data_IF_688899714642
#
_entry.id   IF_688899714642
#
_cell.length_a   1.000
_cell.length_b   1.000
_cell.length_c   1.000
_cell.angle_alpha   90.00
_cell.angle_beta   90.00
_cell.angle_gamma   90.00
#
_symmetry.space_group_name_H-M   'P 1'
#
loop_
_entity.id
_entity.type
_entity.pdbx_description
1 polymer ?
#
# COMPACT_ATOMS: atom_id res chain seq x y z
N UNK A 1 -23.24 17.66 -17.55
CA UNK A 1 -22.15 17.91 -17.03
C UNK A 1 -20.64 17.69 -16.48
N UNK A 2 -20.45 16.50 -17.81
CA UNK A 2 -19.63 15.08 -17.87
C UNK A 2 -18.26 15.84 -18.89
N UNK A 3 -17.95 16.56 -19.54
CA UNK A 3 -16.70 16.97 -20.78
C UNK A 3 -15.42 17.99 -20.03
N UNK A 4 -15.50 18.09 -18.76
CA UNK A 4 -14.15 18.92 -18.64
C UNK A 4 -13.48 17.93 -17.41
N UNK A 5 -14.64 17.36 -16.44
CA UNK A 5 -13.66 16.66 -15.54
C UNK A 5 -12.74 15.65 -15.57
N UNK A 6 -12.66 14.63 -17.15
CA UNK A 6 -11.70 13.98 -17.32
C UNK A 6 -10.33 14.19 -17.66
N UNK A 7 -10.09 15.29 -17.94
CA UNK A 7 -8.95 16.02 -18.19
C UNK A 7 -8.17 16.34 -16.99
N UNK A 8 -8.31 16.92 -16.03
CA UNK A 8 -8.06 17.10 -14.76
C UNK A 8 -7.54 16.06 -13.68
N UNK A 9 -7.98 15.27 -13.92
CA UNK A 9 -8.17 13.60 -13.46
C UNK A 9 -6.65 12.82 -13.70
N UNK A 10 -6.49 13.34 -15.08
CA UNK A 10 -5.66 12.46 -15.56
C UNK A 10 -4.35 13.01 -15.16
N UNK A 11 -3.71 14.08 -14.32
CA UNK A 11 -2.50 14.60 -14.26
C UNK A 11 -2.48 14.47 -12.77
N UNK A 12 -3.18 13.78 -11.75
CA UNK A 12 -2.63 13.44 -10.38
C UNK A 12 -1.86 12.74 -10.27
N UNK A 13 -0.63 13.48 -9.68
CA UNK A 13 0.71 12.54 -9.03
C UNK A 13 0.40 12.17 -7.88
N UNK A 14 -0.11 13.23 -7.08
CA UNK A 14 -0.47 13.18 -5.75
C UNK A 14 -1.93 13.12 -5.20
N UNK A 15 -2.64 12.11 -4.66
CA UNK A 15 -4.01 11.69 -3.95
C UNK A 15 -3.61 11.89 -2.44
N UNK A 16 -4.21 12.60 -1.66
CA UNK A 16 -4.24 12.23 -0.12
C UNK A 16 -5.86 12.65 0.64
N UNK A 17 -5.96 11.10 0.59
CA UNK A 17 -7.52 11.36 1.97
C UNK A 17 -7.25 10.69 3.25
N UNK A 18 -6.62 11.61 4.16
CA UNK A 18 -6.37 11.25 5.78
C UNK A 18 -7.73 11.67 6.63
N UNK A 19 -8.04 10.47 7.83
CA UNK A 19 -9.14 11.04 8.42
C UNK A 19 -10.69 11.35 7.91
N UNK A 20 -10.91 10.58 6.93
CA UNK A 20 -12.59 10.89 5.80
C UNK A 20 -12.95 10.09 5.84
N UNK A 21 -12.99 8.61 6.80
CA UNK A 21 -13.82 7.81 6.55
C UNK A 21 -14.14 6.75 5.62
N UNK A 22 -13.42 7.16 4.28
CA UNK A 22 -13.11 6.23 3.00
C UNK A 22 -12.90 5.04 3.38
N UNK A 23 -13.90 4.31 2.72
CA UNK A 23 -14.37 2.69 2.67
C UNK A 23 -14.17 2.02 1.21
N UNK A 24 -14.52 2.85 0.25
CA UNK A 24 -14.30 2.42 -0.70
C UNK A 24 -13.22 3.54 -2.08
N UNK A 25 -12.40 2.85 -2.78
CA UNK A 25 -11.44 3.29 -3.11
C UNK A 25 -11.25 2.88 -4.99
N UNK A 26 -12.15 2.02 -5.05
CA UNK A 26 -13.35 1.85 -6.53
C UNK A 26 -12.73 3.09 -7.50
N UNK A 27 -12.79 4.33 -7.28
CA UNK A 27 -12.74 4.98 -8.18
C UNK A 27 -11.17 5.59 -8.46
N UNK A 28 -9.88 5.10 -8.00
CA UNK A 28 -8.95 5.66 -8.20
C UNK A 28 -8.50 4.44 -9.21
N UNK A 29 -9.25 3.16 -9.43
CA UNK A 29 -8.59 2.56 -10.68
C UNK A 29 -8.36 2.97 -11.85
N UNK A 30 -8.74 3.97 -12.14
CA UNK A 30 -8.68 4.56 -13.67
C UNK A 30 -7.50 5.82 -13.52
N UNK A 31 -6.76 6.16 -12.07
CA UNK A 31 -5.61 7.06 -11.91
C UNK A 31 -4.41 6.57 -11.92
N UNK A 32 -4.07 6.07 -13.58
CA UNK A 32 -2.99 5.41 -13.59
C UNK A 32 -1.84 5.90 -13.74
N UNK A 33 -1.58 7.23 -13.24
CA UNK A 33 -0.64 8.51 -13.31
C UNK A 33 -0.39 8.55 -11.95
N UNK A 34 -1.01 8.18 -10.89
CA UNK A 34 -0.86 8.20 -9.42
C UNK A 34 0.88 7.65 -9.14
N UNK A 35 1.58 8.67 -8.45
CA UNK A 35 3.12 8.30 -8.03
C UNK A 35 2.98 8.03 -6.21
N UNK A 36 2.20 8.76 -6.12
CA UNK A 36 1.91 8.73 -4.41
C UNK A 36 0.18 8.62 -3.97
N UNK A 37 -0.01 7.83 -3.19
CA UNK A 37 -1.59 7.65 -2.49
C UNK A 37 -1.19 7.54 -0.99
N UNK A 38 -1.84 8.71 -0.26
CA UNK A 38 -1.58 8.25 1.28
C UNK A 38 -3.38 8.13 1.70
N UNK A 39 -3.86 7.48 2.32
CA UNK A 39 -5.25 7.13 2.66
C UNK A 39 -5.10 6.44 4.26
N UNK A 40 -4.17 7.24 4.85
CA UNK A 40 -3.87 6.75 6.52
C UNK A 40 -5.48 6.99 7.30
N UNK A 41 -5.95 6.56 8.53
CA UNK A 41 -6.64 6.66 9.02
C UNK A 41 -8.21 6.59 8.37
N UNK A 42 -8.53 5.40 8.01
CA UNK A 42 -9.92 5.14 6.98
C UNK A 42 -10.51 4.15 7.61
N UNK A 43 -11.25 3.85 6.52
CA UNK A 43 -11.79 2.28 6.70
C UNK A 43 -11.96 1.18 5.78
N UNK A 44 -10.74 1.22 5.38
CA UNK A 44 -10.49 0.62 3.83
C UNK A 44 -10.03 -0.94 4.03
N UNK A 45 -10.82 -1.99 3.28
CA UNK A 45 -10.64 -2.95 3.50
C UNK A 45 -9.99 -3.60 2.47
N UNK A 46 -10.81 -3.39 0.84
CA UNK A 46 -10.28 -3.63 -0.06
C UNK A 46 -9.38 -3.02 -0.76
N UNK A 47 -8.35 -3.09 -1.62
CA UNK A 47 -7.31 -2.41 -2.46
C UNK A 47 -6.64 -3.52 -3.66
N UNK A 48 -8.41 -3.94 -3.92
CA UNK A 48 -8.00 -4.37 -5.40
C UNK A 48 -8.21 -3.32 -6.57
N UNK A 49 -8.59 -2.41 -6.41
CA UNK A 49 -8.52 -1.06 -7.50
C UNK A 49 -7.20 -0.35 -7.43
N UNK A 50 -6.10 -0.84 -6.38
CA UNK A 50 -4.82 -0.56 -7.13
C UNK A 50 -3.70 -1.53 -7.64
N UNK A 51 -4.22 -2.53 -8.46
CA UNK A 51 -3.23 -3.41 -9.33
C UNK A 51 -3.06 -3.04 -10.51
N UNK A 52 -3.44 -1.75 -11.07
CA UNK A 52 -3.13 -1.28 -11.91
C UNK A 52 -2.35 0.13 -12.24
N UNK A 53 -2.17 0.30 -10.75
CA UNK A 53 -1.50 1.79 -10.82
C UNK A 53 0.02 1.38 -10.03
N UNK A 54 0.77 0.74 -11.38
CA UNK A 54 1.65 1.04 -11.31
C UNK A 54 2.88 1.63 -11.11
N UNK A 55 2.61 2.64 -11.54
CA UNK A 55 3.42 3.65 -11.13
C UNK A 55 3.86 4.48 -9.51
N UNK A 56 3.14 3.91 -8.46
CA UNK A 56 2.96 4.22 -7.29
C UNK A 56 4.62 3.96 -7.15
N UNK A 57 5.20 4.96 -6.28
CA UNK A 57 6.19 4.87 -5.83
C UNK A 57 6.28 5.42 -4.22
N UNK A 58 5.06 5.64 -3.70
CA UNK A 58 4.93 6.05 -2.51
C UNK A 58 3.48 5.97 -2.22
N UNK A 59 3.05 4.67 -0.63
CA UNK A 59 1.79 4.40 -0.71
C UNK A 59 1.82 4.14 1.00
N UNK A 60 0.87 5.08 1.61
CA UNK A 60 0.43 4.77 3.13
C UNK A 60 -1.51 4.84 3.25
N UNK A 61 -1.01 3.34 4.25
CA UNK A 61 -2.45 2.81 4.05
C UNK A 61 -2.57 2.86 5.95
N UNK A 62 -2.19 3.25 6.38
CA UNK A 62 -1.95 2.89 8.14
C UNK A 62 -3.15 3.44 8.69
N UNK A 63 -3.55 2.10 9.52
CA UNK A 63 -5.08 2.67 10.02
C UNK A 63 -6.42 2.35 9.32
N UNK A 64 -6.06 0.91 9.16
CA UNK A 64 -6.88 0.60 8.19
C UNK A 64 -7.64 -0.61 8.84
N UNK A 65 -8.35 -1.60 7.63
CA UNK A 65 -9.11 -2.95 7.84
C UNK A 65 -8.39 -3.82 6.78
N UNK A 66 -7.35 -4.09 6.57
CA UNK A 66 -6.87 -4.23 5.50
C UNK A 66 -6.20 -5.69 5.63
N UNK A 67 -6.47 -7.07 5.21
CA UNK A 67 -5.90 -8.33 5.51
C UNK A 67 -5.33 -8.84 3.94
N UNK A 68 -6.16 -8.36 3.03
CA UNK A 68 -5.30 -8.84 1.55
C UNK A 68 -4.46 -7.55 1.12
N UNK A 69 -3.03 -7.99 0.84
CA UNK A 69 -2.49 -7.29 -0.22
C UNK A 69 -1.90 -8.03 -1.91
N UNK A 70 -2.30 -8.41 -1.45
CA UNK A 70 -2.33 -9.29 -3.09
C UNK A 70 -2.33 -8.73 -4.11
N UNK A 71 -3.51 -7.52 -4.29
CA UNK A 71 -3.32 -6.29 -5.20
C UNK A 71 -1.51 -5.63 -5.58
N UNK A 72 -0.92 -5.59 -4.29
CA UNK A 72 0.05 -4.90 -4.87
C UNK A 72 1.42 -5.95 -5.30
N UNK A 73 1.21 -6.94 -5.57
CA UNK A 73 2.22 -7.33 -5.93
C UNK A 73 2.89 -7.05 -7.37
N UNK A 74 2.23 -6.29 -8.35
CA UNK A 74 2.54 -5.49 -9.61
C UNK A 74 3.14 -4.41 -9.53
N UNK A 75 3.17 -3.87 -8.19
CA UNK A 75 3.20 -2.32 -7.55
C UNK A 75 5.18 -2.12 -7.58
N UNK A 76 5.71 -2.96 -8.34
CA UNK A 76 7.85 -3.05 -8.46
C UNK A 76 7.73 -1.27 -8.65
N UNK A 77 7.41 -0.27 -8.40
CA UNK A 77 8.13 0.91 -8.01
C UNK A 77 8.16 1.42 -6.87
N UNK A 78 7.20 0.82 -6.18
CA UNK A 78 7.37 1.22 -4.54
C UNK A 78 8.40 1.40 -3.97
N UNK A 79 8.79 2.19 -3.47
CA UNK A 79 9.94 2.66 -2.76
C UNK A 79 9.78 3.06 -0.89
N UNK A 80 8.50 3.32 -0.85
CA UNK A 80 8.28 3.60 0.23
C UNK A 80 6.55 3.07 0.95
N UNK A 81 6.58 1.79 1.69
CA UNK A 81 5.21 1.48 1.83
C UNK A 81 5.05 1.71 3.54
N UNK A 82 3.84 1.75 3.54
CA UNK A 82 3.16 2.02 5.24
C UNK A 82 2.34 1.25 5.28
N UNK A 83 1.86 0.35 5.94
CA UNK A 83 0.32 -1.06 6.29
C UNK A 83 0.47 -0.96 7.71
N UNK A 84 1.00 -0.06 8.76
CA UNK A 84 0.62 0.01 10.13
C UNK A 84 -0.56 -0.07 10.81
N UNK A 85 -0.97 -0.79 11.37
CA UNK A 85 -2.42 -1.02 12.02
C UNK A 85 -3.09 -1.28 10.90
N UNK A 86 -2.78 -2.85 10.63
CA UNK A 86 -4.28 -3.50 9.55
C UNK A 86 -4.15 -4.79 10.33
N UNK A 87 -5.17 -5.69 9.05
CA UNK A 87 -4.86 -6.95 9.62
C UNK A 87 -4.26 -8.26 8.71
N UNK A 88 -2.96 -7.56 8.49
CA UNK A 88 -2.37 -8.73 7.18
C UNK A 88 -1.46 -9.73 8.21
N UNK A 89 -1.40 -10.88 7.36
CA UNK A 89 -0.81 -11.76 8.00
C UNK A 89 -0.02 -12.11 6.70
N UNK A 90 -0.59 -12.60 5.47
CA UNK A 90 0.36 -12.94 4.72
C UNK A 90 1.28 -12.08 3.98
N UNK A 91 2.34 -11.63 3.48
CA UNK A 91 3.03 -10.72 3.46
C UNK A 91 3.89 -11.43 2.00
N UNK A 92 3.48 -12.45 1.49
CA UNK A 92 4.48 -13.29 -0.19
C UNK A 92 4.27 -12.05 -0.86
N UNK A 93 2.69 -11.41 -1.42
CA UNK A 93 2.94 -10.51 -2.11
C UNK A 93 4.02 -9.58 -2.42
N UNK A 94 5.10 -9.09 -1.02
CA UNK A 94 5.83 -7.88 -1.13
C UNK A 94 7.33 -9.13 -1.36
N UNK A 95 6.82 -10.18 -1.83
CA UNK A 95 8.47 -10.61 -2.24
C UNK A 95 9.23 -9.97 -3.75
N UNK A 96 8.49 -8.93 -4.33
CA UNK A 96 8.69 -9.08 -6.05
C UNK A 96 8.61 -7.30 -5.98
N UNK A 97 8.75 -6.61 -4.62
CA UNK A 97 8.73 -5.20 -4.33
C UNK A 97 10.20 -4.89 -3.96
N UNK A 98 11.26 -5.43 -4.64
CA UNK A 98 12.61 -4.82 -4.55
C UNK A 98 13.43 -3.63 -4.77
N UNK A 99 12.41 -2.46 -4.82
CA UNK A 99 12.60 -1.32 -4.82
C UNK A 99 12.45 -0.88 -3.37
N UNK A 100 11.68 -1.21 -2.92
CA UNK A 100 11.14 -0.78 -1.08
C UNK A 100 12.63 -0.56 -0.42
N UNK A 101 12.29 0.70 -0.32
CA UNK A 101 13.61 1.09 0.94
C UNK A 101 13.09 1.55 2.23
N UNK A 102 11.83 1.67 2.39
CA UNK A 102 11.30 1.82 4.01
C UNK A 102 10.04 1.29 3.73
N UNK A 103 9.94 -0.13 4.36
CA UNK A 103 8.80 -0.77 5.01
C UNK A 103 8.18 -0.74 6.36
N UNK A 104 7.21 -0.24 6.76
CA UNK A 104 6.32 0.12 7.90
C UNK A 104 5.17 -1.32 7.99
N UNK A 105 4.82 -2.07 8.68
CA UNK A 105 3.68 -3.30 8.75
C UNK A 105 3.75 -3.63 10.57
N UNK A 106 3.97 -2.99 11.05
CA UNK A 106 3.77 -2.69 12.66
C UNK A 106 2.57 -3.01 12.75
N UNK A 107 1.99 -3.52 14.11
CA UNK A 107 0.70 -3.35 14.35
C UNK A 107 -0.39 -4.33 13.81
N UNK A 108 0.12 -5.62 13.12
CA UNK A 108 -0.41 -6.60 12.39
C UNK A 108 -0.32 -8.06 12.81
N UNK A 109 -0.43 -9.20 12.19
CA UNK A 109 -0.94 -10.41 12.21
C UNK A 109 0.21 -11.64 12.42
N UNK A 110 1.40 -10.78 11.41
CA UNK A 110 2.67 -11.25 10.64
C UNK A 110 3.20 -12.35 11.57
N UNK A 111 3.40 -13.21 11.42
CA UNK A 111 4.44 -14.53 11.85
C UNK A 111 5.67 -14.94 10.98
N UNK A 112 5.29 -14.74 9.33
CA UNK A 112 6.35 -15.55 8.36
C UNK A 112 6.90 -13.95 8.48
N UNK A 113 8.19 -13.90 8.00
CA UNK A 113 9.07 -12.97 7.37
C UNK A 113 10.25 -13.64 6.33
N UNK A 114 9.92 -14.70 6.00
CA UNK A 114 11.02 -14.81 4.63
C UNK A 114 10.78 -14.02 3.55
N UNK A 115 9.38 -13.50 3.56
CA UNK A 115 9.45 -12.91 1.64
C UNK A 115 9.96 -11.76 1.69
N UNK A 116 10.60 -11.27 3.07
CA UNK A 116 11.58 -10.01 3.28
C UNK A 116 12.58 -10.46 2.72
N UNK A 117 13.44 -11.45 2.21
CA UNK A 117 14.74 -12.06 2.08
C UNK A 117 15.12 -11.38 0.97
N UNK A 118 13.91 -11.40 -0.08
CA UNK A 118 13.84 -10.14 -1.38
C UNK A 118 14.44 -9.15 -1.55
N UNK A 119 14.16 -8.20 -0.49
CA UNK A 119 14.22 -6.99 -0.52
C UNK A 119 15.15 -6.35 0.24
N UNK A 120 16.41 -6.96 -0.65
CA UNK A 120 17.80 -6.11 -0.61
C UNK A 120 18.05 -5.04 -0.53
N UNK A 121 17.44 -4.12 -0.66
CA UNK A 121 17.41 -2.47 -0.82
C UNK A 121 16.37 -2.04 0.05
N UNK A 122 16.13 -2.78 1.54
CA UNK A 122 15.46 -2.23 2.43
C UNK A 122 16.51 -1.36 3.19
N UNK A 123 16.10 -0.30 3.54
CA UNK A 123 16.84 0.71 4.84
C UNK A 123 16.30 0.41 6.15
N UNK A 124 14.62 1.37 6.21
CA UNK A 124 14.09 1.00 7.62
C UNK A 124 13.26 -0.54 7.66
N UNK A 125 12.64 -0.86 8.62
CA UNK A 125 12.42 -1.75 8.79
C UNK A 125 11.80 -1.65 9.80
N UNK A 126 9.76 -1.30 10.09
CA UNK A 126 9.31 -1.35 10.96
C UNK A 126 8.67 -2.66 11.56
N UNK A 127 8.73 -3.80 12.25
CA UNK A 127 7.58 -4.78 12.35
C UNK A 127 7.36 -4.90 13.41
N UNK A 128 7.23 -3.91 14.96
CA UNK A 128 7.09 -4.31 16.31
C UNK A 128 5.67 -4.41 16.51
N UNK A 129 5.30 -5.25 17.52
CA UNK A 129 3.90 -5.69 17.65
C UNK A 129 2.60 -7.01 16.14
N UNK A 130 3.95 -7.48 15.66
CA UNK A 130 3.49 -8.39 14.94
C UNK A 130 3.44 -9.84 15.73
N UNK A 131 3.05 -11.23 15.39
CA UNK A 131 3.71 -12.86 16.08
C UNK A 131 4.44 -13.04 15.26
N UNK A 132 6.01 -12.25 15.09
CA UNK A 132 7.06 -13.12 14.93
C UNK A 132 8.12 -13.40 15.97
N UNK A 133 8.34 -14.79 15.92
CA UNK A 133 8.55 -15.72 16.85
C UNK A 133 10.45 -16.38 16.86
N UNK A 134 10.67 -15.92 15.69
CA UNK A 134 12.06 -16.50 15.07
C UNK A 134 12.80 -15.59 14.26
N UNK A 135 14.11 -14.69 14.55
CA UNK A 135 14.49 -13.62 13.93
C UNK A 135 15.92 -14.55 14.00
#
# INVERSE_FOLDING_TARGET
MFSLACAIIALIVLLGFVNTQISDISPLKSLTNLTYLWLDNNQIRDISPLQSLTNLTSLTFGNNQISDISPLQSLTNLTYLWLDNNQISDISPLQSLTNLRDLSLSYNQISDISPLQSLTNLRDLYLFNNQISDI
#
